data_IF_294099277859
#
_entry.id   IF_294099277859
#
_cell.length_a   1.000
_cell.length_b   1.000
_cell.length_c   1.000
_cell.angle_alpha   90.00
_cell.angle_beta   90.00
_cell.angle_gamma   90.00
#
_symmetry.space_group_name_H-M   'P 1'
#
loop_
_entity.id
_entity.type
_entity.pdbx_description
1 polymer ?
#
# COMPACT_ATOMS: atom_id res chain seq x y z
N UNK A 1 5.68 -1.54 -27.33
CA UNK A 1 4.25 -1.55 -27.35
C UNK A 1 3.98 -0.15 -27.61
N UNK A 2 3.04 0.34 -28.05
CA UNK A 2 3.31 1.99 -28.40
C UNK A 2 1.89 2.70 -27.82
N UNK A 3 2.05 4.21 -27.54
CA UNK A 3 0.38 4.67 -27.04
C UNK A 3 -0.69 4.40 -27.24
N UNK A 4 -1.11 4.05 -28.73
CA UNK A 4 -2.67 3.67 -28.77
C UNK A 4 -2.92 2.47 -27.98
N UNK A 5 -2.50 1.54 -28.15
CA UNK A 5 -2.08 0.14 -27.37
C UNK A 5 -2.18 0.44 -26.21
N UNK A 6 -1.41 1.12 -25.83
CA UNK A 6 -1.40 1.02 -24.23
C UNK A 6 -2.10 1.83 -23.28
N UNK A 7 -2.77 2.85 -24.05
CA UNK A 7 -4.46 3.32 -23.72
C UNK A 7 -5.52 2.47 -23.61
N UNK A 8 -5.81 1.20 -24.75
CA UNK A 8 -6.72 0.63 -24.74
C UNK A 8 -7.00 -0.50 -23.34
N UNK A 9 -5.63 -0.17 -22.35
CA UNK A 9 -5.26 -1.73 -21.63
C UNK A 9 -6.13 -0.94 -20.26
N UNK A 10 -6.95 -1.99 -20.22
CA UNK A 10 -7.93 -1.58 -18.92
C UNK A 10 -7.00 -1.54 -17.22
N UNK A 11 -7.52 -0.08 -16.93
CA UNK A 11 -6.38 0.34 -15.65
C UNK A 11 -7.01 -0.70 -14.59
N UNK A 12 -8.31 -0.78 -14.82
CA UNK A 12 -8.77 -1.96 -13.86
C UNK A 12 -8.41 -2.94 -13.35
N UNK A 13 -7.86 -3.64 -14.49
CA UNK A 13 -7.48 -5.17 -15.07
C UNK A 13 -5.79 -4.72 -14.31
N UNK A 14 -5.28 -4.09 -14.91
CA UNK A 14 -4.29 -3.30 -14.41
C UNK A 14 -3.94 -3.21 -12.67
N UNK A 15 -4.49 -2.38 -12.53
CA UNK A 15 -4.27 -2.17 -10.72
C UNK A 15 -4.85 -3.65 -10.17
N UNK A 16 -5.63 -4.56 -10.74
CA UNK A 16 -5.93 -5.83 -10.28
C UNK A 16 -4.64 -6.39 -10.37
N UNK A 17 -4.20 -7.03 -11.42
CA UNK A 17 -2.70 -7.92 -11.49
C UNK A 17 -1.66 -6.93 -10.87
N UNK A 18 -1.72 -6.04 -10.19
CA UNK A 18 -0.72 -5.84 -9.39
C UNK A 18 -1.27 -5.75 -8.02
N UNK A 19 -2.08 -6.03 -7.35
CA UNK A 19 -2.97 -6.48 -6.65
C UNK A 19 -3.98 -5.04 -5.66
N UNK A 20 -4.17 -4.36 -6.41
CA UNK A 20 -4.94 -3.40 -5.82
C UNK A 20 -6.61 -3.32 -6.30
N UNK A 21 -7.23 -4.23 -5.22
CA UNK A 21 -8.59 -4.21 -5.63
C UNK A 21 -9.47 -2.92 -5.07
N UNK A 22 -10.52 -2.81 -5.87
CA UNK A 22 -11.42 -1.61 -5.71
C UNK A 22 -12.16 -1.70 -4.24
N UNK A 23 -12.07 -0.44 -3.49
CA UNK A 23 -12.91 -0.38 -2.26
C UNK A 23 -14.74 -0.40 -2.14
N UNK A 24 -14.83 0.15 -3.52
CA UNK A 24 -16.27 0.45 -3.85
C UNK A 24 -16.47 0.62 -5.57
N UNK A 25 -17.70 0.72 -5.61
CA UNK A 25 -18.31 0.66 -7.07
C UNK A 25 -19.16 1.43 -7.19
N UNK A 26 -19.48 2.58 -8.04
CA UNK A 26 -20.09 3.36 -7.93
C UNK A 26 -20.40 3.87 -9.60
N UNK A 27 -21.90 3.16 -10.25
CA UNK A 27 -22.14 2.91 -11.63
C UNK A 27 -20.66 2.73 -12.28
N UNK A 28 -20.19 3.42 -13.28
CA UNK A 28 -19.24 3.30 -13.87
C UNK A 28 -17.73 3.80 -13.58
N UNK A 29 -18.11 3.95 -12.10
CA UNK A 29 -16.90 4.35 -10.92
C UNK A 29 -16.43 3.22 -10.46
N UNK A 30 -15.01 3.26 -10.11
CA UNK A 30 -14.10 2.40 -9.55
C UNK A 30 -13.63 3.01 -8.03
N UNK A 31 -13.76 3.08 -7.38
CA UNK A 31 -13.41 4.00 -5.76
C UNK A 31 -12.07 2.91 -5.29
N UNK A 32 -10.84 3.19 -5.37
CA UNK A 32 -9.34 2.73 -4.39
C UNK A 32 -9.25 3.66 -3.19
N UNK A 33 -8.33 3.15 -2.69
CA UNK A 33 -7.28 3.85 -1.36
C UNK A 33 -6.53 4.17 -2.68
N UNK A 34 -5.74 5.46 -2.59
CA UNK A 34 -4.85 6.08 -3.31
C UNK A 34 -3.68 5.47 -3.53
N UNK A 35 -2.96 4.52 -3.99
CA UNK A 35 -1.83 3.65 -4.33
C UNK A 35 -0.28 5.32 -4.12
N UNK A 36 -0.69 6.09 -4.12
CA UNK A 36 0.41 7.01 -3.71
C UNK A 36 0.20 7.48 -2.53
N UNK A 37 -0.27 6.72 -1.73
CA UNK A 37 -0.35 7.65 -0.09
C UNK A 37 -1.01 6.41 0.75
N UNK A 38 -0.76 6.96 2.28
CA UNK A 38 -1.72 6.21 3.22
C UNK A 38 -2.97 6.83 3.57
N UNK A 39 -4.75 6.82 3.54
CA UNK A 39 -5.62 7.37 3.29
C UNK A 39 -6.43 6.36 4.30
N UNK A 40 -7.15 6.92 5.16
CA UNK A 40 -8.20 5.78 5.68
C UNK A 40 -9.72 5.90 5.16
N UNK A 41 -9.91 6.88 3.97
CA UNK A 41 -11.25 6.88 2.71
C UNK A 41 -10.46 7.15 1.77
N UNK A 42 -11.06 6.30 0.73
CA UNK A 42 -10.95 6.03 -0.72
C UNK A 42 -11.19 7.42 -1.19
N UNK A 43 -10.10 8.04 -2.03
CA UNK A 43 -10.71 9.16 -2.75
C UNK A 43 -9.84 8.95 -4.83
N UNK A 44 -9.20 7.36 -4.75
CA UNK A 44 -8.72 7.16 -6.22
C UNK A 44 -9.86 6.24 -7.03
N UNK A 45 -10.30 7.42 -7.57
CA UNK A 45 -10.79 6.90 -9.14
C UNK A 45 -11.17 6.64 -10.37
N UNK A 46 -11.26 5.59 -10.66
CA UNK A 46 -11.09 5.27 -11.97
C UNK A 46 -12.40 4.73 -13.16
N UNK A 47 -12.73 5.51 -13.89
CA UNK A 47 -13.71 5.64 -14.62
C UNK A 47 -13.74 4.37 -15.76
N UNK A 48 -14.66 3.59 -15.79
CA UNK A 48 -14.23 2.26 -16.62
C UNK A 48 -14.61 2.74 -18.20
N UNK A 49 -15.31 3.40 -18.66
CA UNK A 49 -16.13 3.77 -19.85
C UNK A 49 -14.67 4.99 -20.03
N UNK A 50 -14.34 5.68 -19.88
CA UNK A 50 -12.92 6.98 -19.99
C UNK A 50 -11.82 6.14 -19.67
N UNK A 51 -11.77 4.80 -19.32
CA UNK A 51 -10.56 4.25 -18.43
C UNK A 51 -9.07 5.30 -18.23
N UNK A 52 -9.99 6.04 -17.60
CA UNK A 52 -8.96 7.23 -17.00
C UNK A 52 -8.90 7.23 -15.38
N UNK A 53 -7.79 7.69 -14.50
CA UNK A 53 -8.34 7.42 -13.30
C UNK A 53 -7.85 9.03 -12.61
N UNK A 54 -8.39 9.36 -11.71
CA UNK A 54 -8.42 10.93 -10.98
C UNK A 54 -8.31 10.64 -9.24
N UNK A 55 -7.14 11.42 -8.89
CA UNK A 55 -7.10 11.24 -7.44
C UNK A 55 -7.57 12.76 -6.95
N UNK A 56 -8.62 12.48 -5.94
CA UNK A 56 -9.49 13.51 -5.07
C UNK A 56 -8.44 14.29 -4.07
N UNK A 57 -7.74 13.49 -3.50
CA UNK A 57 -6.99 13.27 -2.33
C UNK A 57 -5.41 14.08 -2.41
N UNK A 58 -4.92 14.22 -3.67
CA UNK A 58 -4.19 14.95 -4.36
C UNK A 58 -4.11 15.84 -5.09
N UNK A 59 -5.30 16.79 -5.48
CA UNK A 59 -5.83 17.66 -6.10
C UNK A 59 -5.51 17.87 -7.65
N UNK A 60 -5.03 16.51 -7.95
CA UNK A 60 -4.47 16.39 -9.77
C UNK A 60 -5.41 15.77 -10.52
N UNK A 61 -4.67 16.84 -11.72
CA UNK A 61 -6.08 16.76 -12.67
C UNK A 61 -5.95 14.84 -13.00
N UNK A 62 -7.05 14.20 -13.56
CA UNK A 62 -6.96 12.74 -14.07
C UNK A 62 -6.05 12.49 -15.13
N UNK A 63 -5.49 11.20 -15.39
CA UNK A 63 -4.89 10.48 -16.77
C UNK A 63 -5.09 9.46 -17.03
N UNK A 64 -4.59 8.69 -18.20
CA UNK A 64 -4.65 7.24 -18.69
C UNK A 64 -3.93 6.40 -17.85
N UNK A 65 -3.80 5.25 -18.23
CA UNK A 65 -2.73 4.43 -17.45
C UNK A 65 -1.39 4.53 -17.90
N UNK A 66 -0.95 5.40 -19.14
CA UNK A 66 0.43 5.79 -18.72
C UNK A 66 1.29 7.06 -17.55
N UNK A 67 -0.11 8.11 -17.77
CA UNK A 67 0.40 9.01 -16.99
C UNK A 67 0.46 8.42 -14.81
N UNK A 68 -0.59 6.98 -15.22
CA UNK A 68 -0.57 6.33 -14.09
C UNK A 68 0.73 6.02 -13.55
N UNK A 69 1.33 4.94 -14.79
CA UNK A 69 2.54 4.15 -14.56
C UNK A 69 3.75 5.00 -14.16
N UNK A 70 3.68 6.36 -15.23
CA UNK A 70 4.82 7.46 -14.93
C UNK A 70 4.87 7.73 -13.33
N UNK A 71 3.66 7.92 -12.87
CA UNK A 71 3.46 8.80 -11.12
C UNK A 71 4.34 7.69 -10.35
N UNK A 72 3.58 6.36 -10.93
CA UNK A 72 3.60 5.00 -9.94
C UNK A 72 5.46 4.54 -10.38
N UNK A 73 6.32 4.71 -10.96
CA UNK A 73 7.38 4.24 -11.01
C UNK A 73 8.20 5.64 -10.85
N UNK A 74 7.95 6.69 -11.18
CA UNK A 74 8.89 8.36 -10.76
C UNK A 74 9.40 8.00 -12.01
N UNK A 75 8.79 8.38 -13.65
CA UNK A 75 9.72 7.71 -14.39
C UNK A 75 8.82 9.58 -15.37
N UNK A 76 9.78 10.22 -16.24
CA UNK A 76 9.49 11.08 -16.88
C UNK A 76 9.77 10.54 -18.44
N UNK A 77 9.93 9.41 -18.73
CA UNK A 77 9.88 8.87 -20.14
C UNK A 77 9.12 8.28 -20.14
N UNK A 78 7.94 8.49 -21.90
CA UNK A 78 6.76 7.64 -21.81
C UNK A 78 7.55 6.28 -22.71
N UNK A 79 8.62 6.45 -23.31
CA UNK A 79 8.99 5.10 -23.63
C UNK A 79 9.04 3.67 -22.54
N UNK A 80 9.53 4.40 -21.24
CA UNK A 80 9.92 3.43 -20.19
C UNK A 80 8.31 3.04 -19.82
N UNK A 81 7.56 4.02 -19.75
CA UNK A 81 6.25 3.35 -19.43
C UNK A 81 5.57 2.12 -20.10
N UNK A 82 6.30 2.45 -21.65
CA UNK A 82 5.53 1.53 -22.46
C UNK A 82 6.56 0.27 -22.39
N UNK A 83 7.40 -0.15 -21.82
CA UNK A 83 7.90 -0.83 -21.68
C UNK A 83 7.80 -2.17 -20.32
N UNK A 84 7.62 -1.05 -19.24
CA UNK A 84 6.75 -1.52 -18.17
C UNK A 84 5.37 -2.35 -18.71
N UNK A 85 4.37 -1.75 -19.60
CA UNK A 85 2.83 -2.35 -20.03
C UNK A 85 3.26 -3.36 -20.96
N UNK A 86 4.39 -3.40 -21.75
CA UNK A 86 4.58 -4.50 -22.42
C UNK A 86 4.97 -5.18 -22.07
N UNK A 87 5.04 -5.64 -20.94
CA UNK A 87 5.68 -7.05 -20.12
C UNK A 87 6.89 -7.38 -20.55
N UNK A 88 7.70 -6.01 -21.48
CA UNK A 88 8.79 -6.69 -21.59
C UNK A 88 9.96 -6.26 -20.50
N UNK A 89 9.74 -5.76 -19.18
CA UNK A 89 10.41 -5.82 -18.11
C UNK A 89 10.40 -6.84 -17.61
N UNK A 90 10.97 -8.04 -18.17
CA UNK A 90 11.64 -9.03 -16.97
C UNK A 90 12.62 -8.38 -16.53
N UNK A 91 12.20 -7.72 -15.31
CA UNK A 91 13.35 -7.11 -14.37
C UNK A 91 13.54 -5.76 -14.15
N UNK A 92 12.79 -4.62 -13.77
CA UNK A 92 13.21 -3.28 -13.33
C UNK A 92 13.61 -3.80 -12.09
N UNK A 93 14.67 -3.17 -11.50
CA UNK A 93 15.31 -3.64 -10.44
C UNK A 93 14.26 -2.98 -9.29
N UNK A 94 14.01 -3.94 -8.00
CA UNK A 94 12.80 -3.71 -7.36
C UNK A 94 13.73 -2.71 -6.18
N UNK A 95 14.18 -2.06 -6.88
CA UNK A 95 14.89 -0.46 -5.78
C UNK A 95 14.21 0.98 -6.11
N UNK A 96 12.95 0.72 -6.08
CA UNK A 96 12.32 2.38 -5.65
C UNK A 96 10.53 1.96 -5.48
N UNK A 97 10.10 0.76 -5.52
CA UNK A 97 9.21 0.51 -5.17
C UNK A 97 8.84 0.63 -3.36
N UNK A 98 8.50 1.51 -3.04
CA UNK A 98 7.73 0.80 -1.49
C UNK A 98 6.34 1.10 -1.99
N UNK A 99 5.54 0.38 -2.48
CA UNK A 99 4.17 -0.22 -2.39
C UNK A 99 5.11 -1.25 -1.00
N UNK A 100 4.40 -1.16 0.21
CA UNK A 100 4.08 -2.41 1.03
C UNK A 100 2.82 -2.90 0.46
N UNK A 101 2.95 -3.42 -0.55
CA UNK A 101 2.17 -4.72 -0.80
C UNK A 101 2.25 -5.29 0.83
N UNK A 102 1.08 -5.34 1.59
CA UNK A 102 0.76 -6.15 2.97
C UNK A 102 2.15 -7.13 3.09
N UNK A 103 2.98 -6.66 4.19
CA UNK A 103 4.22 -7.73 3.84
C UNK A 103 3.18 -9.10 4.52
N UNK A 104 3.79 -9.69 3.48
CA UNK A 104 3.37 -11.50 3.37
C UNK A 104 2.92 -11.55 5.12
N UNK A 105 2.03 -12.13 5.45
CA UNK A 105 2.33 -12.22 7.07
C UNK A 105 3.36 -13.83 7.21
N UNK A 106 3.61 -14.51 6.34
CA UNK A 106 4.63 -15.13 5.96
C UNK A 106 6.07 -14.62 6.67
N UNK A 107 6.43 -13.17 6.22
CA UNK A 107 7.71 -12.52 6.43
C UNK A 107 8.02 -12.87 8.28
N UNK A 108 6.78 -12.62 9.49
CA UNK A 108 7.03 -12.57 10.81
C UNK A 108 6.90 -14.10 10.99
N UNK A 109 7.73 -14.27 11.51
CA UNK A 109 8.05 -15.83 12.73
C UNK A 109 7.62 -15.52 13.85
N UNK A 110 7.36 -16.58 14.37
CA UNK A 110 7.92 -17.02 16.05
C UNK A 110 6.93 -15.50 16.79
N UNK A 111 6.06 -15.89 16.18
CA UNK A 111 5.05 -14.35 16.57
C UNK A 111 4.40 -14.94 18.62
N UNK A 112 4.95 -14.48 19.32
CA UNK A 112 4.31 -14.43 20.66
C UNK A 112 3.78 -13.67 21.29
N UNK A 113 2.55 -13.97 21.88
CA UNK A 113 1.85 -12.87 22.65
C UNK A 113 1.86 -13.09 24.20
N UNK A 114 2.02 -11.99 25.24
CA UNK A 114 2.10 -12.04 26.56
C UNK A 114 1.90 -10.60 27.00
N UNK A 115 1.32 -10.89 28.20
CA UNK A 115 1.12 -9.71 29.28
C UNK A 115 1.87 -9.01 29.32
N UNK A 116 1.45 -7.12 28.87
CA UNK A 116 2.71 -6.24 29.27
C UNK A 116 3.40 -5.74 29.75
N UNK A 117 4.52 -6.62 29.76
CA UNK A 117 5.21 -6.79 31.10
C UNK A 117 6.90 -6.19 31.16
N UNK A 118 7.46 -6.23 29.41
CA UNK A 118 8.60 -5.57 28.99
C UNK A 118 8.75 -4.38 29.85
N UNK A 119 9.74 -4.24 30.38
CA UNK A 119 10.20 -2.92 31.10
C UNK A 119 10.44 -1.39 30.12
N UNK A 120 10.98 -2.01 28.76
CA UNK A 120 10.94 -1.24 27.89
C UNK A 120 10.20 -0.31 26.90
N UNK A 121 8.90 -1.32 27.30
CA UNK A 121 7.60 -1.10 26.59
C UNK A 121 6.82 -0.32 27.73
N UNK A 122 6.84 -0.54 29.09
CA UNK A 122 6.10 -0.34 30.32
C UNK A 122 7.07 1.60 29.99
N UNK A 123 8.13 1.83 29.78
CA UNK A 123 9.50 2.91 30.00
C UNK A 123 8.77 3.64 29.27
N UNK A 124 8.30 3.18 27.92
CA UNK A 124 7.75 3.81 26.80
C UNK A 124 6.39 4.51 26.80
N UNK A 125 5.86 3.72 27.50
CA UNK A 125 4.26 4.19 27.71
C UNK A 125 4.26 5.29 28.55
N UNK A 126 5.53 5.42 29.50
CA UNK A 126 5.60 6.20 30.92
C UNK A 126 6.06 7.86 30.30
N UNK A 127 7.04 7.24 29.10
CA UNK A 127 6.95 8.98 28.19
C UNK A 127 6.18 9.22 27.69
N UNK A 128 5.37 8.70 27.32
CA UNK A 128 4.01 9.28 26.53
C UNK A 128 3.09 9.48 27.46
N UNK A 129 3.25 9.65 28.50
CA UNK A 129 2.27 9.76 29.86
C UNK A 129 1.07 8.92 29.73
N UNK A 130 0.96 7.35 29.20
CA UNK A 130 -0.04 6.67 29.20
C UNK A 130 -0.52 5.77 30.01
N UNK A 131 -1.63 5.75 30.80
CA UNK A 131 -1.63 4.98 32.50
C UNK A 131 -1.40 3.40 31.74
N UNK A 132 -0.60 2.91 33.03
CA UNK A 132 0.08 2.00 32.58
C UNK A 132 -1.16 1.00 32.91
N UNK A 133 -1.34 0.87 33.91
CA UNK A 133 -2.47 -0.12 34.48
C UNK A 133 -3.98 -0.57 33.14
N UNK A 134 -3.91 1.04 32.48
CA UNK A 134 -5.55 0.69 31.69
C UNK A 134 -4.58 0.23 30.25
N UNK A 135 -3.38 0.33 30.07
CA UNK A 135 -2.75 -0.04 29.03
C UNK A 135 -2.39 -1.35 29.28
N UNK A 136 -1.96 -2.41 30.33
CA UNK A 136 -2.04 -3.45 30.62
C UNK A 136 -3.00 -4.26 29.98
N UNK A 137 -4.78 -3.55 30.60
CA UNK A 137 -6.04 -4.27 30.27
C UNK A 137 -6.40 -4.22 28.75
N UNK A 138 -6.41 -3.78 27.55
CA UNK A 138 -6.56 -3.38 26.59
C UNK A 138 -5.22 -3.91 25.39
N UNK A 139 -4.22 -3.52 25.84
CA UNK A 139 -2.72 -4.07 25.05
C UNK A 139 -2.28 -5.63 25.78
N UNK A 140 -1.53 -6.20 24.87
CA UNK A 140 -0.95 -7.02 25.21
C UNK A 140 0.77 -6.64 24.23
N UNK A 141 1.74 -7.68 24.95
CA UNK A 141 3.41 -7.49 24.44
C UNK A 141 3.03 -8.31 23.25
N UNK A 142 3.92 -8.20 21.83
CA UNK A 142 4.30 -8.73 20.67
C UNK A 142 5.35 -9.06 20.62
N UNK A 143 5.73 -10.32 20.81
CA UNK A 143 7.45 -10.74 20.21
C UNK A 143 7.13 -11.23 19.12
N UNK A 144 8.38 -10.99 17.68
CA UNK A 144 8.03 -11.62 16.69
C UNK A 144 9.64 -11.53 15.76
N UNK A 145 9.53 -12.60 14.69
CA UNK A 145 11.27 -12.25 14.37
C UNK A 145 10.55 -11.74 12.72
N UNK A 146 11.33 -10.91 12.34
CA UNK A 146 11.29 -9.88 10.59
C UNK A 146 12.91 -9.83 10.55
N UNK A 147 13.08 -11.15 9.21
CA UNK A 147 14.25 -10.88 8.27
C UNK A 147 15.25 -11.57 10.03
N UNK A 148 14.47 -12.56 10.09
CA UNK A 148 15.99 -12.96 11.46
C UNK A 148 15.99 -12.04 12.58
N UNK A 149 15.62 -10.82 12.42
CA UNK A 149 15.96 -10.26 13.95
C UNK A 149 15.19 -10.30 14.86
N UNK A 150 14.63 -10.13 16.10
CA UNK A 150 13.79 -10.13 16.94
C UNK A 150 13.81 -8.71 17.48
N UNK A 151 12.51 -8.68 17.09
CA UNK A 151 11.32 -7.40 17.57
C UNK A 151 10.65 -8.02 18.86
N UNK A 152 10.14 -6.73 19.34
CA UNK A 152 8.74 -6.97 20.20
C UNK A 152 7.84 -5.07 20.61
N UNK A 153 6.93 -5.12 20.26
CA UNK A 153 5.95 -4.18 19.84
C UNK A 153 4.56 -4.45 20.95
N UNK A 154 3.73 -3.14 21.06
CA UNK A 154 2.77 -2.99 22.13
C UNK A 154 1.79 -3.28 20.71
N UNK A 155 0.72 -4.48 21.33
CA UNK A 155 -0.71 -4.20 20.40
C UNK A 155 -1.75 -4.87 21.24
N UNK A 156 -3.22 -4.60 20.31
CA UNK A 156 -4.28 -4.47 20.81
C UNK A 156 -4.61 -5.96 20.68
N UNK A 157 -5.41 -6.86 21.59
CA UNK A 157 -6.23 -8.06 21.16
C UNK A 157 -7.39 -7.52 20.57
N UNK A 158 -7.66 -8.21 18.97
CA UNK A 158 -8.49 -8.21 18.02
C UNK A 158 -9.72 -9.41 18.53
#
# INVERSE_FOLDING_TARGET
MNIAQAKNIPLADYLQSIGITPCKKQGNNLWYYSPFRKETEPSFKVNLVRNQRKDFGSGEQGGDIILFIMKLHGIDKVSQALHILSGEVSKIQANSFSFRQWENLSAYEDIRIQPLENPLLIQYLKERKIHISFAQQLCKEVHFRFKDKPYFAIGFKN
#
